data_IF_273294787763
#
_entry.id   IF_273294787763
#
_cell.length_a   1.000
_cell.length_b   1.000
_cell.length_c   1.000
_cell.angle_alpha   90.00
_cell.angle_beta   90.00
_cell.angle_gamma   90.00
#
_symmetry.space_group_name_H-M   'P 1'
#
loop_
_entity.id
_entity.type
_entity.pdbx_description
1 polymer ?
#
# COMPACT_ATOMS: atom_id res chain seq x y z
N UNK A 1 2.96 -13.37 -7.58
CA UNK A 1 2.53 -14.42 -7.25
C UNK A 1 1.84 -15.54 -8.37
N UNK A 2 0.64 -15.69 -8.96
CA UNK A 2 0.50 -16.29 -10.08
C UNK A 2 1.57 -16.99 -11.22
N UNK A 3 1.85 -15.54 -12.10
CA UNK A 3 2.51 -15.15 -12.65
C UNK A 3 4.18 -15.59 -12.57
N UNK A 4 4.64 -15.58 -11.48
CA UNK A 4 5.98 -16.32 -10.84
C UNK A 4 5.49 -17.76 -10.97
N UNK A 5 4.45 -18.36 -10.60
CA UNK A 5 5.01 -19.74 -10.06
C UNK A 5 4.35 -20.29 -12.03
N UNK A 6 3.88 -19.48 -12.81
CA UNK A 6 3.90 -20.13 -14.34
C UNK A 6 5.15 -19.69 -15.08
N UNK A 7 5.99 -18.95 -14.29
CA UNK A 7 7.29 -18.47 -14.86
C UNK A 7 8.49 -19.63 -14.55
N UNK A 8 8.48 -19.68 -13.32
CA UNK A 8 9.42 -20.83 -12.54
C UNK A 8 9.13 -22.08 -12.98
N UNK A 9 10.24 -23.24 -12.32
CA UNK A 9 9.81 -24.69 -12.50
C UNK A 9 9.43 -24.52 -10.78
N UNK A 10 8.08 -24.92 -10.59
CA UNK A 10 7.94 -25.63 -9.43
C UNK A 10 8.81 -26.38 -8.14
N UNK A 11 9.81 -27.30 -8.75
CA UNK A 11 10.52 -28.20 -8.25
C UNK A 11 12.31 -27.55 -7.73
N UNK A 12 12.64 -27.08 -9.13
CA UNK A 12 14.29 -26.25 -9.27
C UNK A 12 14.32 -25.06 -8.91
N UNK A 13 13.07 -24.50 -9.14
CA UNK A 13 13.14 -22.68 -9.16
C UNK A 13 13.77 -21.94 -10.13
N UNK A 14 14.22 -22.60 -11.13
CA UNK A 14 14.48 -22.05 -12.68
C UNK A 14 13.65 -21.47 -13.22
N UNK A 15 13.92 -20.67 -14.23
CA UNK A 15 12.88 -20.15 -15.23
C UNK A 15 12.93 -21.16 -16.22
N UNK A 16 11.52 -21.37 -17.01
CA UNK A 16 11.44 -22.71 -17.75
C UNK A 16 11.88 -22.64 -19.39
N UNK A 17 12.50 -21.43 -19.48
CA UNK A 17 12.51 -20.65 -20.94
C UNK A 17 14.22 -20.06 -20.43
N UNK A 18 15.26 -20.60 -21.26
CA UNK A 18 17.02 -19.68 -21.64
C UNK A 18 16.99 -19.07 -22.74
N UNK A 19 18.48 -18.32 -23.09
CA UNK A 19 18.73 -17.71 -23.63
C UNK A 19 18.75 -18.79 -25.44
N UNK A 20 18.62 -19.70 -25.53
CA UNK A 20 18.38 -20.21 -26.53
C UNK A 20 17.02 -20.09 -27.30
N UNK A 21 15.76 -19.61 -26.86
CA UNK A 21 14.84 -19.33 -27.65
C UNK A 21 14.74 -17.66 -27.86
N UNK A 22 15.36 -17.58 -29.11
CA UNK A 22 15.56 -16.04 -29.74
C UNK A 22 14.35 -15.13 -29.21
N UNK A 23 13.60 -15.48 -28.72
CA UNK A 23 12.42 -14.28 -27.84
C UNK A 23 12.81 -13.95 -26.48
N UNK A 24 13.01 -15.02 -26.15
CA UNK A 24 13.64 -14.70 -24.56
C UNK A 24 15.21 -14.18 -24.69
N UNK A 25 15.88 -14.19 -25.15
CA UNK A 25 17.30 -13.67 -25.68
C UNK A 25 16.43 -11.48 -25.87
N UNK A 26 15.60 -11.70 -26.90
CA UNK A 26 15.21 -10.49 -27.22
C UNK A 26 14.36 -9.82 -26.08
N UNK A 27 13.57 -10.70 -25.03
CA UNK A 27 13.06 -10.20 -23.78
C UNK A 27 13.86 -9.63 -22.51
N UNK A 28 15.26 -10.26 -22.72
CA UNK A 28 16.71 -9.99 -21.97
C UNK A 28 16.53 -8.60 -21.96
N UNK A 29 17.02 -7.93 -23.26
CA UNK A 29 17.10 -6.84 -23.93
C UNK A 29 16.35 -5.42 -23.60
N UNK A 30 15.09 -5.85 -23.32
CA UNK A 30 14.33 -4.72 -22.28
C UNK A 30 14.72 -4.20 -21.17
N UNK A 31 14.90 -2.61 -21.25
CA UNK A 31 15.38 -2.29 -20.18
C UNK A 31 14.41 -1.76 -19.19
N UNK A 32 12.66 -1.61 -18.97
CA UNK A 32 11.87 -1.50 -18.73
C UNK A 32 11.74 -2.93 -17.85
N UNK A 33 12.16 -3.42 -16.48
CA UNK A 33 11.95 -4.39 -15.89
C UNK A 33 10.48 -5.24 -15.84
N UNK A 34 9.51 -3.85 -16.03
CA UNK A 34 7.85 -4.51 -15.70
C UNK A 34 7.54 -4.80 -17.48
N UNK A 35 8.34 -4.65 -18.43
CA UNK A 35 8.09 -5.09 -19.87
C UNK A 35 8.84 -6.69 -19.93
N UNK A 36 9.95 -6.63 -19.85
CA UNK A 36 11.02 -7.66 -19.47
C UNK A 36 10.17 -8.74 -18.79
N UNK A 37 9.62 -8.54 -17.32
CA UNK A 37 8.53 -9.80 -16.56
C UNK A 37 7.75 -10.17 -17.48
N UNK A 38 6.90 -9.22 -17.99
CA UNK A 38 5.55 -9.66 -18.88
C UNK A 38 5.82 -10.66 -20.05
N UNK A 39 7.17 -10.19 -20.97
CA UNK A 39 7.32 -10.93 -22.27
C UNK A 39 8.21 -12.38 -21.63
N UNK A 40 8.50 -12.84 -20.44
CA UNK A 40 9.56 -13.84 -20.12
C UNK A 40 8.39 -14.77 -19.70
N UNK A 41 7.09 -14.52 -18.75
CA UNK A 41 6.25 -14.86 -18.44
C UNK A 41 5.33 -15.52 -19.59
N UNK A 42 5.30 -14.61 -20.75
CA UNK A 42 4.52 -15.23 -22.16
C UNK A 42 4.97 -16.33 -22.45
N UNK A 43 6.11 -16.10 -22.14
CA UNK A 43 6.93 -17.47 -22.82
C UNK A 43 6.76 -18.62 -22.43
N UNK A 44 7.13 -18.68 -20.65
CA UNK A 44 7.08 -19.36 -19.52
C UNK A 44 6.09 -20.25 -19.35
N UNK A 45 4.65 -19.50 -19.69
CA UNK A 45 3.43 -19.80 -19.25
C UNK A 45 2.57 -20.48 -19.94
N UNK A 46 3.73 -21.37 -21.03
CA UNK A 46 2.71 -22.42 -22.44
C UNK A 46 4.00 -23.61 -22.09
N UNK A 47 4.90 -23.54 -21.34
CA UNK A 47 5.98 -24.77 -20.94
C UNK A 47 5.55 -25.35 -19.65
N UNK A 48 4.89 -26.84 -19.74
CA UNK A 48 4.56 -27.84 -19.14
C UNK A 48 5.60 -28.44 -18.35
N UNK A 49 6.66 -28.26 -19.12
CA UNK A 49 7.69 -29.75 -18.57
C UNK A 49 9.15 -28.53 -18.36
N UNK A 50 9.81 -28.66 -17.43
CA UNK A 50 11.15 -28.11 -17.29
C UNK A 50 12.08 -29.16 -17.85
N UNK A 51 12.49 -29.14 -19.35
CA UNK A 51 13.45 -29.85 -19.80
C UNK A 51 14.86 -29.86 -19.09
N UNK A 52 15.32 -31.15 -19.44
CA UNK A 52 16.72 -31.56 -18.44
C UNK A 52 17.78 -32.19 -19.89
N UNK A 53 18.92 -32.13 -19.22
CA UNK A 53 20.27 -32.68 -20.21
C UNK A 53 19.87 -34.26 -20.70
N UNK A 54 19.01 -34.83 -19.97
CA UNK A 54 18.93 -36.50 -20.19
C UNK A 54 18.12 -36.45 -21.86
N UNK A 55 18.52 -36.68 -22.68
CA UNK A 55 18.24 -37.23 -23.82
C UNK A 55 17.81 -38.72 -23.80
N UNK A 56 16.51 -38.90 -23.44
CA UNK A 56 16.35 -40.52 -23.99
C UNK A 56 16.46 -40.56 -25.34
N UNK A 57 17.45 -42.04 -25.31
CA UNK A 57 18.41 -42.42 -26.56
C UNK A 57 16.38 -42.93 -27.19
N UNK A 58 16.39 -42.01 -28.19
CA UNK A 58 14.99 -41.97 -29.36
C UNK A 58 15.38 -42.43 -30.16
N UNK A 59 15.79 -44.01 -30.44
CA UNK A 59 15.86 -44.71 -31.62
C UNK A 59 14.84 -44.01 -32.96
N UNK A 60 15.18 -43.12 -33.34
CA UNK A 60 14.11 -42.78 -34.77
C UNK A 60 15.52 -41.98 -35.37
N UNK A 61 16.00 -42.40 -36.33
CA UNK A 61 17.37 -41.99 -37.21
C UNK A 61 16.59 -41.54 -38.52
N UNK A 62 15.61 -40.57 -38.68
CA UNK A 62 15.50 -40.18 -40.24
C UNK A 62 14.65 -38.34 -39.98
N UNK A 63 15.28 -37.38 -39.12
CA UNK A 63 15.23 -36.05 -39.61
C UNK A 63 16.18 -35.78 -39.19
N UNK A 64 16.86 -34.27 -39.78
CA UNK A 64 18.01 -33.16 -39.21
C UNK A 64 17.46 -32.61 -38.05
N UNK A 65 17.92 -33.29 -37.01
CA UNK A 65 17.32 -33.00 -35.54
C UNK A 65 17.78 -31.39 -35.30
N UNK A 66 17.30 -30.64 -34.71
CA UNK A 66 17.98 -29.10 -34.63
C UNK A 66 18.38 -29.40 -33.02
N UNK A 67 19.28 -28.43 -32.51
CA UNK A 67 20.08 -28.83 -31.53
C UNK A 67 19.16 -28.64 -30.06
N UNK A 68 18.44 -29.71 -29.50
CA UNK A 68 17.55 -30.31 -28.47
C UNK A 68 18.81 -29.21 -27.62
N UNK A 69 17.85 -27.78 -27.45
CA UNK A 69 19.04 -26.90 -26.37
C UNK A 69 18.31 -27.19 -25.07
N UNK A 70 19.10 -27.11 -23.76
CA UNK A 70 18.78 -27.74 -22.28
C UNK A 70 18.53 -26.27 -21.63
N UNK A 71 17.73 -25.88 -20.76
CA UNK A 71 18.05 -25.03 -20.12
C UNK A 71 18.93 -25.42 -18.39
N UNK A 72 19.06 -26.68 -18.48
CA UNK A 72 19.80 -27.63 -17.09
C UNK A 72 18.27 -27.83 -15.89
N UNK A 73 17.12 -27.94 -16.44
CA UNK A 73 16.18 -28.78 -15.86
C UNK A 73 15.81 -29.46 -15.03
N UNK A 74 15.10 -29.61 -14.61
CA UNK A 74 14.82 -31.07 -13.68
C UNK A 74 14.33 -32.42 -14.05
N UNK A 75 13.32 -32.04 -15.02
CA UNK A 75 12.45 -32.67 -16.02
C UNK A 75 10.78 -32.99 -15.72
N UNK A 76 10.67 -32.45 -14.20
CA UNK A 76 9.27 -32.26 -13.80
C UNK A 76 8.41 -31.40 -14.48
N UNK A 77 7.07 -31.79 -14.97
CA UNK A 77 6.00 -31.05 -14.81
C UNK A 77 5.43 -30.54 -13.95
N UNK A 78 5.21 -29.30 -15.26
CA UNK A 78 4.61 -28.09 -14.33
C UNK A 78 2.83 -28.26 -14.27
N UNK A 79 2.07 -27.18 -13.55
CA UNK A 79 0.88 -26.96 -13.45
C UNK A 79 0.36 -26.52 -14.11
N UNK A 80 -1.01 -26.38 -14.68
CA UNK A 80 -1.61 -24.86 -14.80
C UNK A 80 -1.95 -24.50 -13.98
N UNK A 81 -1.30 -23.26 -13.30
CA UNK A 81 -1.86 -22.46 -12.62
C UNK A 81 -3.12 -21.26 -12.95
N UNK A 82 -4.24 -22.12 -11.75
CA UNK A 82 -5.77 -21.38 -12.12
C UNK A 82 -6.12 -20.52 -10.68
N UNK A 83 -6.32 -19.60 -10.62
CA UNK A 83 -6.84 -18.70 -9.39
C UNK A 83 -8.39 -18.52 -8.94
N UNK A 84 -8.92 -19.27 -8.42
CA UNK A 84 -10.03 -19.47 -7.54
C UNK A 84 -10.46 -18.95 -6.14
N UNK A 85 -10.84 -17.79 -6.30
CA UNK A 85 -11.35 -16.84 -4.99
C UNK A 85 -9.99 -16.40 -4.32
N UNK A 86 -9.61 -16.32 -3.35
CA UNK A 86 -8.32 -16.31 -2.55
C UNK A 86 -7.14 -17.52 -2.83
N UNK A 87 -7.47 -19.45 -3.37
CA UNK A 87 -6.98 -20.10 -3.54
C UNK A 87 -6.14 -19.88 -5.20
N UNK A 88 -5.19 -20.35 -4.96
CA UNK A 88 -4.26 -20.88 -6.03
C UNK A 88 -4.54 -22.44 -6.22
N UNK A 89 -5.07 -23.37 -7.44
CA UNK A 89 -4.82 -24.55 -7.74
C UNK A 89 -3.85 -25.08 -8.99
N UNK A 90 -3.35 -25.51 -9.10
CA UNK A 90 -2.35 -26.28 -9.90
C UNK A 90 -3.28 -27.57 -10.43
N UNK A 91 -3.18 -27.64 -11.88
CA UNK A 91 -3.59 -28.92 -12.72
C UNK A 91 -2.79 -29.32 -13.38
N UNK A 92 -1.70 -30.76 -12.81
CA UNK A 92 -1.16 -31.54 -13.84
C UNK A 92 -1.84 -32.51 -14.74
N UNK A 93 -0.87 -32.49 -16.07
CA UNK A 93 -2.16 -32.92 -17.10
C UNK A 93 -0.57 -34.19 -17.26
N UNK A 94 -1.20 -35.71 -17.40
CA UNK A 94 -0.48 -36.92 -18.13
C UNK A 94 -0.18 -36.30 -19.90
N UNK A 95 1.63 -36.57 -19.36
CA UNK A 95 2.13 -36.68 -20.88
C UNK A 95 1.67 -37.34 -21.94
N UNK A 96 1.03 -36.81 -23.21
CA UNK A 96 0.55 -37.97 -23.88
C UNK A 96 1.73 -38.19 -24.97
N UNK A 97 1.93 -39.32 -24.78
CA UNK A 97 2.71 -40.62 -25.37
C UNK A 97 3.25 -41.97 -24.61
N UNK A 98 3.13 -41.54 -23.31
CA UNK A 98 3.64 -42.70 -22.04
C UNK A 98 2.36 -43.72 -21.95
N UNK A 99 2.39 -45.39 -22.45
CA UNK A 99 1.25 -45.92 -22.66
C UNK A 99 0.68 -46.44 -21.36
N UNK A 100 1.64 -46.40 -20.78
CA UNK A 100 1.11 -46.60 -18.92
C UNK A 100 0.32 -45.57 -18.10
N UNK A 101 0.05 -44.32 -18.93
CA UNK A 101 -0.81 -43.31 -18.33
C UNK A 101 -1.67 -42.98 -19.66
N UNK A 102 -1.90 -43.42 -20.71
CA UNK A 102 -3.12 -43.41 -21.16
C UNK A 102 -4.43 -43.39 -20.31
N UNK A 103 -4.81 -42.61 -20.01
CA UNK A 103 -6.70 -42.75 -19.01
C UNK A 103 -6.21 -41.87 -17.43
N UNK A 104 -4.98 -41.59 -16.95
CA UNK A 104 -4.80 -41.03 -16.11
C UNK A 104 -5.88 -39.67 -16.04
N UNK A 105 -6.38 -39.44 -14.88
CA UNK A 105 -7.15 -37.61 -15.02
C UNK A 105 -6.33 -36.93 -14.60
N UNK A 106 -6.62 -35.80 -15.29
CA UNK A 106 -5.30 -34.54 -14.75
C UNK A 106 -5.66 -34.29 -12.98
N UNK A 107 -4.37 -34.36 -12.09
CA UNK A 107 -4.24 -34.43 -11.00
C UNK A 107 -4.50 -32.94 -10.64
N UNK A 108 -5.48 -32.41 -9.88
CA UNK A 108 -5.59 -30.67 -9.09
C UNK A 108 -5.52 -30.91 -7.83
N UNK A 109 -4.49 -29.88 -7.51
CA UNK A 109 -3.87 -30.12 -6.19
C UNK A 109 -4.24 -28.31 -5.65
N UNK A 110 -4.32 -28.57 -4.50
CA UNK A 110 -3.71 -26.45 -4.16
C UNK A 110 -2.59 -25.88 -4.13
N UNK A 111 -2.36 -25.05 -4.19
CA UNK A 111 -1.04 -24.65 -4.19
C UNK A 111 -1.01 -23.96 -2.96
N UNK A 112 -0.35 -24.00 -1.40
CA UNK A 112 -0.56 -23.50 -0.47
C UNK A 112 0.66 -22.31 -0.58
N UNK A 113 0.20 -21.38 0.53
CA UNK A 113 0.77 -20.33 0.79
C UNK A 113 2.51 -20.49 1.23
N UNK A 114 2.47 -21.83 1.81
CA UNK A 114 4.10 -22.31 1.87
C UNK A 114 4.33 -23.29 0.87
N UNK A 115 3.77 -23.93 -0.03
CA UNK A 115 4.66 -24.19 -0.96
C UNK A 115 4.59 -22.79 -1.96
N UNK A 116 4.33 -22.10 -2.17
CA UNK A 116 4.96 -20.93 -3.18
C UNK A 116 6.16 -20.09 -2.52
N UNK A 117 5.94 -20.47 -0.93
CA UNK A 117 7.17 -19.30 -0.48
C UNK A 117 8.47 -20.26 -0.38
N UNK A 118 8.15 -21.91 -0.59
CA UNK A 118 9.33 -22.92 -0.98
C UNK A 118 9.49 -22.78 -2.35
N UNK A 119 9.12 -22.28 -2.85
CA UNK A 119 9.31 -22.36 -4.53
C UNK A 119 10.14 -21.31 -4.77
N UNK A 120 9.55 -19.94 -4.32
CA UNK A 120 10.64 -18.73 -4.60
C UNK A 120 11.73 -18.57 -3.64
N UNK A 121 11.69 -19.21 -2.86
CA UNK A 121 13.57 -19.73 -2.27
C UNK A 121 14.22 -20.28 -2.88
N UNK A 122 14.01 -20.81 -4.03
CA UNK A 122 14.91 -22.04 -4.67
C UNK A 122 15.22 -20.87 -5.84
N UNK A 123 14.47 -20.01 -6.32
CA UNK A 123 15.26 -18.95 -7.26
C UNK A 123 16.17 -18.50 -6.88
N UNK A 124 17.40 -18.47 -7.71
CA UNK A 124 18.70 -18.07 -7.38
C UNK A 124 18.27 -16.62 -8.18
N UNK A 125 19.28 -15.79 -7.06
CA UNK A 125 19.58 -14.20 -7.49
C UNK A 125 19.36 -13.67 -9.10
N UNK A 126 20.51 -14.72 -9.78
CA UNK A 126 20.56 -14.61 -10.86
C UNK A 126 19.50 -14.71 -11.82
N UNK A 127 18.48 -15.17 -11.41
CA UNK A 127 17.14 -15.41 -12.33
C UNK A 127 16.12 -14.67 -11.99
N UNK A 128 16.15 -14.55 -10.52
CA UNK A 128 15.56 -13.09 -10.16
C UNK A 128 15.45 -11.67 -10.94
N UNK A 129 17.16 -11.59 -11.69
CA UNK A 129 17.59 -10.50 -11.95
C UNK A 129 17.09 -10.76 -13.24
N UNK A 130 17.15 -12.20 -13.93
CA UNK A 130 16.74 -12.47 -15.29
C UNK A 130 15.76 -11.56 -16.10
N UNK A 131 14.69 -12.10 -15.23
CA UNK A 131 13.23 -11.58 -14.78
C UNK A 131 12.90 -10.62 -14.65
N UNK A 132 13.66 -9.42 -14.26
CA UNK A 132 13.28 -8.22 -14.16
C UNK A 132 13.07 -7.90 -12.87
N UNK A 133 13.11 -8.43 -11.76
CA UNK A 133 12.95 -8.27 -10.54
C UNK A 133 14.31 -7.94 -9.30
N UNK A 134 14.32 -7.39 -8.37
CA UNK A 134 15.23 -6.93 -7.19
C UNK A 134 15.40 -7.40 -6.52
N UNK A 135 16.58 -8.12 -6.34
CA UNK A 135 17.42 -9.06 -5.27
C UNK A 135 17.31 -8.15 -3.71
N UNK A 136 17.86 -6.92 -3.76
CA UNK A 136 17.59 -6.01 -2.83
C UNK A 136 16.25 -5.25 -2.34
N UNK A 137 15.43 -5.28 -3.04
CA UNK A 137 14.11 -4.15 -2.77
C UNK A 137 12.63 -4.83 -3.22
N UNK A 138 12.56 -6.19 -3.88
CA UNK A 138 11.68 -6.81 -4.30
C UNK A 138 11.40 -8.73 -4.58
N UNK A 139 12.09 -9.22 -3.11
CA UNK A 139 12.61 -10.23 -3.76
C UNK A 139 10.99 -11.12 -3.77
N UNK A 140 10.82 -12.04 -4.78
CA UNK A 140 9.83 -13.11 -4.70
C UNK A 140 9.20 -13.54 -3.64
N UNK A 141 9.74 -14.12 -2.75
CA UNK A 141 9.30 -14.68 -1.44
C UNK A 141 8.88 -14.12 -0.52
N UNK A 142 9.13 -12.39 -0.29
CA UNK A 142 8.42 -11.50 0.10
C UNK A 142 7.18 -10.65 0.26
N UNK A 143 6.86 -11.41 -1.30
CA UNK A 143 5.52 -11.26 -1.95
C UNK A 143 4.09 -11.68 -0.70
N UNK A 144 4.53 -13.37 -0.17
CA UNK A 144 4.17 -13.94 0.69
C UNK A 144 4.70 -13.51 2.42
N UNK A 145 3.24 -13.27 2.57
CA UNK A 145 3.77 -12.60 4.34
C UNK A 145 3.78 -13.46 4.91
N UNK A 146 5.02 -13.70 6.17
CA UNK A 146 5.11 -14.61 7.22
C UNK A 146 5.33 -13.45 8.62
N UNK A 147 5.85 -12.29 8.37
CA UNK A 147 5.69 -11.41 9.44
C UNK A 147 4.64 -10.17 9.15
N UNK A 148 3.86 -9.91 10.04
CA UNK A 148 2.79 -8.76 9.22
C UNK A 148 3.44 -7.77 10.33
N UNK A 149 3.42 -6.69 9.81
CA UNK A 149 3.50 -5.21 10.49
C UNK A 149 2.51 -4.93 11.33
N UNK A 150 2.68 -4.39 12.05
CA UNK A 150 1.40 -3.87 13.16
C UNK A 150 1.71 -2.18 13.35
N UNK A 151 0.90 -1.42 12.41
CA UNK A 151 0.77 -0.09 12.57
C UNK A 151 0.47 0.72 13.72
N UNK A 152 1.32 1.58 14.09
CA UNK A 152 1.78 2.44 15.11
C UNK A 152 0.32 3.16 15.12
N UNK A 153 0.00 3.84 16.61
CA UNK A 153 -1.50 4.40 17.51
C UNK A 153 -1.92 5.56 15.90
N UNK A 154 -1.05 6.22 15.77
CA UNK A 154 -0.94 7.39 14.74
C UNK A 154 -1.68 7.05 13.46
N UNK A 155 -1.88 6.06 12.99
CA UNK A 155 -2.40 5.25 12.16
C UNK A 155 -3.52 4.94 11.80
N UNK A 156 -3.83 4.40 13.21
CA UNK A 156 -5.12 4.11 13.85
C UNK A 156 -5.31 4.68 14.96
N UNK A 157 -6.23 5.65 14.95
CA UNK A 157 -6.38 6.75 16.05
C UNK A 157 -7.25 6.08 17.04
N UNK A 158 -7.67 6.32 18.19
CA UNK A 158 -8.74 5.62 19.14
C UNK A 158 -9.41 7.06 19.09
N UNK A 159 -10.79 6.92 19.54
CA UNK A 159 -11.76 8.21 19.65
C UNK A 159 -12.16 8.12 21.03
N UNK A 160 -11.61 8.65 22.09
CA UNK A 160 -12.87 8.69 23.15
C UNK A 160 -13.86 9.60 23.43
N UNK A 161 -14.86 9.02 23.81
CA UNK A 161 -16.17 10.34 23.96
C UNK A 161 -16.33 10.93 24.66
N UNK A 162 -15.75 10.90 25.81
CA UNK A 162 -15.80 11.74 26.83
C UNK A 162 -14.27 11.92 27.43
N UNK A 163 -13.07 12.11 27.14
CA UNK A 163 -12.06 11.88 27.89
C UNK A 163 -11.60 11.31 28.67
N UNK A 164 -10.97 10.16 28.55
CA UNK A 164 -10.15 9.33 29.52
C UNK A 164 -11.14 7.93 30.20
N UNK A 165 -12.55 9.16 30.61
CA UNK A 165 -13.02 7.58 31.34
C UNK A 165 -14.42 6.84 30.48
N UNK A 166 -15.04 7.77 29.43
CA UNK A 166 -15.91 7.48 28.43
C UNK A 166 -15.66 6.44 27.05
N UNK A 167 -16.89 5.95 26.88
CA UNK A 167 -16.47 4.35 26.26
C UNK A 167 -15.59 4.83 25.07
N UNK A 168 -14.92 3.84 24.77
CA UNK A 168 -13.68 4.15 23.95
C UNK A 168 -14.05 3.72 22.48
N UNK A 169 -14.09 4.23 21.25
CA UNK A 169 -14.26 3.86 19.81
C UNK A 169 -12.59 3.96 19.13
N UNK A 170 -12.70 2.05 18.68
CA UNK A 170 -11.40 1.97 18.12
C UNK A 170 -11.51 1.99 16.34
N UNK A 171 -10.23 2.44 15.93
CA UNK A 171 -10.14 1.95 15.11
C UNK A 171 -10.26 0.99 14.06
N UNK A 172 -11.30 1.44 12.39
CA UNK A 172 -11.16 -0.01 12.24
C UNK A 172 -10.13 -0.94 12.08
N UNK A 173 -8.82 -0.35 11.26
CA UNK A 173 -7.80 -1.43 11.58
C UNK A 173 -7.60 -2.13 12.98
N UNK A 174 -7.40 -1.70 13.83
CA UNK A 174 -7.68 -2.22 15.58
C UNK A 174 -8.45 -2.83 15.55
N UNK A 175 -9.71 -3.23 15.26
CA UNK A 175 -10.53 -4.35 15.21
C UNK A 175 -10.00 -5.19 14.33
N UNK A 176 -9.76 -4.89 13.10
CA UNK A 176 -9.74 -6.02 11.93
C UNK A 176 -7.95 -6.30 12.76
N UNK A 177 -7.29 -6.17 12.84
CA UNK A 177 -5.71 -6.58 13.77
C UNK A 177 -6.14 -7.53 14.56
N UNK A 178 -7.46 -7.18 15.23
CA UNK A 178 -7.30 -8.31 16.80
C UNK A 178 -8.20 -9.61 16.43
N UNK A 179 -8.94 -9.60 15.22
CA UNK A 179 -10.02 -10.95 14.11
C UNK A 179 -8.35 -11.33 13.55
N UNK A 180 -7.46 -10.60 13.34
CA UNK A 180 -6.20 -11.53 12.31
C UNK A 180 -5.31 -12.31 14.08
N UNK A 181 -4.99 -11.35 14.96
CA UNK A 181 -4.63 -12.23 16.09
C UNK A 181 -5.27 -13.75 16.55
N UNK A 182 -6.86 -13.57 17.32
CA UNK A 182 -7.78 -14.45 16.84
C UNK A 182 -7.45 -15.74 15.61
N UNK A 183 -7.56 -15.24 14.86
CA UNK A 183 -7.70 -16.36 13.67
C UNK A 183 -6.62 -16.54 13.88
N UNK A 184 -5.31 -16.11 13.93
CA UNK A 184 -4.10 -16.97 13.89
C UNK A 184 -3.65 -17.79 15.36
N UNK A 185 -3.98 -16.98 16.45
CA UNK A 185 -4.39 -18.14 17.64
C UNK A 185 -4.87 -19.62 17.73
N UNK A 186 -5.82 -19.29 16.90
CA UNK A 186 -6.93 -20.84 16.42
C UNK A 186 -6.12 -22.00 15.38
N UNK A 187 -5.48 -21.30 14.38
CA UNK A 187 -4.52 -21.69 13.54
C UNK A 187 -3.33 -23.02 14.30
N UNK A 188 -3.12 -21.87 14.94
CA UNK A 188 -1.82 -22.38 15.72
C UNK A 188 -2.05 -23.47 16.58
N UNK A 189 -3.30 -23.40 17.72
CA UNK A 189 -4.26 -24.48 18.70
C UNK A 189 -4.57 -25.54 17.87
N UNK A 190 -5.03 -25.56 16.84
CA UNK A 190 -5.78 -26.42 16.08
C UNK A 190 -4.68 -27.62 15.74
N UNK A 191 -3.50 -26.80 14.75
CA UNK A 191 -1.97 -27.27 14.42
C UNK A 191 -1.48 -28.27 15.60
N UNK A 192 -1.35 -27.44 17.12
CA UNK A 192 -0.58 -27.94 18.06
C UNK A 192 -1.40 -29.28 18.98
N UNK A 193 -2.85 -29.04 18.53
CA UNK A 193 -4.04 -30.41 18.84
C UNK A 193 -4.15 -31.35 18.21
N UNK A 194 -3.60 -31.28 17.28
CA UNK A 194 -3.35 -32.25 16.08
C UNK A 194 -4.60 -32.19 14.79
N UNK A 195 -5.59 -31.44 14.83
CA UNK A 195 -7.05 -31.75 14.46
C UNK A 195 -6.60 -31.96 12.97
N UNK A 196 -8.08 -32.74 12.86
CA UNK A 196 -7.97 -33.14 10.85
C UNK A 196 -7.78 -31.97 10.13
N UNK A 197 -6.61 -32.33 9.22
CA UNK A 197 -6.00 -31.34 7.93
C UNK A 197 -7.07 -30.18 7.43
N UNK A 198 -8.44 -30.97 6.76
CA UNK A 198 -9.61 -30.40 6.68
C UNK A 198 -10.00 -28.85 7.69
N UNK A 199 -9.87 -29.12 8.70
CA UNK A 199 -10.58 -28.65 9.88
C UNK A 199 -9.24 -27.02 9.55
N UNK A 200 -7.87 -27.56 10.16
CA UNK A 200 -7.00 -26.36 10.37
C UNK A 200 -6.90 -25.64 8.67
N UNK A 201 -7.58 -26.16 7.70
CA UNK A 201 -7.19 -25.70 6.16
C UNK A 201 -8.67 -24.72 6.42
N UNK A 202 -9.51 -24.48 6.92
CA UNK A 202 -10.67 -24.20 6.95
C UNK A 202 -10.12 -23.13 8.16
N UNK A 203 -9.47 -22.70 8.92
CA UNK A 203 -9.09 -21.72 9.78
C UNK A 203 -7.84 -20.89 9.30
N UNK A 204 -7.00 -21.59 7.99
CA UNK A 204 -6.09 -21.14 7.41
C UNK A 204 -7.16 -20.09 6.47
N UNK A 205 -7.67 -20.81 5.97
CA UNK A 205 -8.25 -19.74 5.07
C UNK A 205 -9.45 -18.58 5.66
N UNK A 206 -9.50 -19.09 6.39
CA UNK A 206 -10.55 -17.31 7.81
C UNK A 206 -9.11 -16.49 7.79
N UNK A 207 -7.98 -16.68 8.35
CA UNK A 207 -7.03 -16.45 8.42
C UNK A 207 -6.09 -15.10 7.55
N UNK A 208 -6.51 -16.29 6.40
CA UNK A 208 -5.98 -15.46 4.53
C UNK A 208 -7.14 -14.38 4.31
N UNK A 209 -8.53 -14.51 4.93
CA UNK A 209 -9.57 -13.91 4.69
C UNK A 209 -9.63 -12.51 5.34
N UNK A 210 -8.93 -12.78 6.68
CA UNK A 210 -8.80 -11.51 7.62
C UNK A 210 -7.73 -11.07 7.37
N UNK A 211 -6.73 -10.90 6.58
CA UNK A 211 -5.45 -10.73 6.47
C UNK A 211 -5.77 -9.76 5.02
N UNK A 212 -6.09 -10.20 3.98
CA UNK A 212 -6.72 -9.67 3.00
C UNK A 212 -7.72 -8.49 3.26
N UNK A 213 -8.68 -8.38 3.53
CA UNK A 213 -9.59 -7.54 4.03
C UNK A 213 -9.19 -6.63 4.63
N UNK A 214 -8.17 -6.60 5.57
CA UNK A 214 -7.31 -5.84 5.92
C UNK A 214 -6.80 -5.07 5.12
N UNK A 215 -5.94 -5.69 4.17
CA UNK A 215 -5.19 -4.45 3.17
C UNK A 215 -5.97 -4.12 2.23
N UNK A 216 -6.98 -4.81 1.65
CA UNK A 216 -8.28 -4.71 0.89
C UNK A 216 -9.56 -5.17 0.79
N UNK A 217 -10.61 -4.18 1.11
CA UNK A 217 -11.63 -4.85 1.51
C UNK A 217 -12.89 -5.08 0.23
N UNK A 218 -12.24 -4.65 -0.61
CA UNK A 218 -13.04 -4.75 -2.32
C UNK A 218 -12.55 -5.74 -2.82
N UNK A 219 -12.24 -6.56 -2.61
CA UNK A 219 -11.82 -7.64 -3.42
C UNK A 219 -12.95 -8.56 -4.38
N UNK A 220 -13.23 -8.48 -5.26
CA UNK A 220 -13.83 -8.89 -6.32
C UNK A 220 -14.31 -10.46 -6.42
N UNK A 221 -15.59 -10.76 -5.86
CA UNK A 221 -15.80 -12.36 -5.80
C UNK A 221 -15.67 -13.07 -4.32
N UNK A 222 -15.32 -12.25 -3.49
CA UNK A 222 -15.05 -12.03 -1.87
C UNK A 222 -16.29 -11.53 -0.97
N UNK A 223 -16.97 -12.10 0.29
CA UNK A 223 -17.76 -11.36 0.90
C UNK A 223 -16.92 -9.66 1.31
N UNK A 224 -17.41 -8.66 1.54
CA UNK A 224 -16.74 -7.52 2.66
C UNK A 224 -16.61 -8.08 3.95
N UNK A 225 -15.71 -7.46 4.60
CA UNK A 225 -15.89 -7.73 5.82
C UNK A 225 -16.53 -6.28 6.64
N UNK A 226 -17.60 -6.65 7.95
CA UNK A 226 -18.25 -6.13 7.95
C UNK A 226 -17.80 -5.55 9.28
N UNK A 227 -18.52 -4.59 9.96
CA UNK A 227 -17.91 -4.43 11.37
C UNK A 227 -19.29 -5.24 12.30
N UNK A 228 -19.60 -4.90 13.33
CA UNK A 228 -20.61 -5.26 14.04
C UNK A 228 -22.27 -4.53 13.98
N UNK A 229 -22.18 -3.19 13.44
CA UNK A 229 -22.65 -2.27 12.61
C UNK A 229 -23.41 -2.72 10.94
N UNK A 230 -22.78 -3.46 11.26
CA UNK A 230 -23.20 -3.88 9.80
C UNK A 230 -22.54 -3.60 8.58
N UNK A 231 -21.41 -1.87 9.18
CA UNK A 231 -20.73 -1.34 7.62
C UNK A 231 -19.61 -1.87 7.53
N UNK A 232 -19.23 -1.59 5.96
CA UNK A 232 -17.51 -2.27 5.61
C UNK A 232 -16.42 -1.34 6.19
N UNK A 233 -16.01 -2.38 7.19
CA UNK A 233 -14.55 -1.73 7.42
C UNK A 233 -13.83 -1.02 6.21
N UNK A 234 -13.06 -0.25 7.09
CA UNK A 234 -12.49 0.93 6.15
C UNK A 234 -10.71 0.36 6.01
N UNK A 235 -10.53 -0.67 5.00
CA UNK A 235 -8.76 -1.13 4.85
C UNK A 235 -7.69 0.06 4.51
N UNK A 236 -6.81 -0.28 4.18
CA UNK A 236 -5.67 0.46 3.95
C UNK A 236 -5.99 1.50 2.86
N UNK A 237 -6.21 0.27 1.60
CA UNK A 237 -6.18 0.92 0.23
C UNK A 237 -7.45 1.60 0.15
N UNK A 238 -8.48 1.23 0.79
CA UNK A 238 -9.90 2.55 1.20
C UNK A 238 -9.21 3.98 1.11
N UNK A 239 -8.70 4.11 2.43
CA UNK A 239 -7.53 5.12 2.81
C UNK A 239 -6.90 5.63 1.88
N UNK A 240 -6.34 5.18 0.99
CA UNK A 240 -5.10 5.76 0.22
C UNK A 240 -6.04 5.85 -1.34
N UNK A 241 -7.08 5.58 -1.52
CA UNK A 241 -7.80 5.49 -3.07
C UNK A 241 -9.34 6.10 -2.40
N UNK A 242 -9.52 6.79 -4.00
CA UNK A 242 -10.66 7.56 -3.32
C UNK A 242 -10.49 9.41 -3.65
N UNK A 243 -12.37 9.80 -3.53
CA UNK A 243 -11.79 11.58 -3.61
C UNK A 243 -11.24 11.93 -2.27
N UNK A 244 -11.72 11.17 -1.45
CA UNK A 244 -11.90 12.01 0.55
C UNK A 244 -10.12 10.45 0.72
N UNK A 245 -9.65 9.52 -0.43
CA UNK A 245 -8.42 8.99 0.09
C UNK A 245 -7.34 10.45 0.45
N UNK A 246 -6.46 9.68 1.16
CA UNK A 246 -5.18 10.52 1.46
C UNK A 246 -4.70 10.56 0.31
N UNK A 247 -3.99 10.37 -0.62
CA UNK A 247 -3.66 11.14 -1.84
C UNK A 247 -4.12 12.33 -2.66
N UNK A 248 -5.86 12.11 -2.77
CA UNK A 248 -6.38 13.55 -3.54
C UNK A 248 -6.70 14.01 -2.17
N UNK A 249 -7.18 14.14 -1.43
CA UNK A 249 -7.48 14.71 -0.10
C UNK A 249 -6.69 15.47 0.38
N UNK A 250 -5.79 14.58 0.83
CA UNK A 250 -4.67 15.02 1.93
C UNK A 250 -3.34 15.53 1.03
N UNK A 251 -3.40 15.14 0.28
CA UNK A 251 -1.69 15.62 -0.76
C UNK A 251 -1.81 16.85 -1.97
N UNK A 252 -2.96 16.11 -2.48
CA UNK A 252 -3.23 17.15 -3.65
C UNK A 252 -3.99 18.72 -3.21
N UNK A 253 -4.67 18.34 -2.20
CA UNK A 253 -5.44 19.18 -2.15
C UNK A 253 -5.83 18.90 -0.30
N UNK A 254 -5.30 20.41 0.34
CA UNK A 254 -5.56 20.41 2.00
C UNK A 254 -6.07 21.54 2.33
N UNK A 255 -6.83 21.04 3.66
CA UNK A 255 -7.72 22.79 4.06
C UNK A 255 -6.12 23.41 4.41
N UNK A 256 -6.30 24.52 4.06
CA UNK A 256 -5.27 25.50 4.74
C UNK A 256 -5.75 26.73 5.29
N UNK A 257 -4.83 27.33 6.33
CA UNK A 257 -5.11 28.21 7.30
C UNK A 257 -5.14 29.66 6.72
N UNK A 258 -5.38 30.29 7.68
CA UNK A 258 -5.51 31.67 6.57
C UNK A 258 -6.22 31.98 5.91
N UNK A 259 -7.26 31.67 5.61
CA UNK A 259 -7.95 31.92 4.16
C UNK A 259 -9.94 32.09 4.65
N UNK A 260 -10.49 33.26 3.88
CA UNK A 260 -11.89 32.79 4.32
C UNK A 260 -12.47 32.98 2.49
N UNK A 261 -13.38 32.71 2.41
CA UNK A 261 -14.71 33.14 1.16
C UNK A 261 -15.71 33.69 1.81
N UNK A 262 -16.35 34.47 0.81
CA UNK A 262 -17.36 35.39 1.13
C UNK A 262 -18.01 35.11 -0.44
N UNK A 263 -19.31 36.04 -0.55
CA UNK A 263 -20.08 36.04 -2.00
C UNK A 263 -19.26 37.40 -2.00
N UNK A 264 -19.36 37.59 -3.54
CA UNK A 264 -18.58 38.89 -4.54
C UNK A 264 -19.42 39.41 -4.85
N UNK A 265 -19.36 40.92 -4.99
CA UNK A 265 -19.98 41.89 -5.77
C UNK A 265 -19.28 42.99 -6.34
N UNK A 266 -19.65 43.64 -7.46
CA UNK A 266 -18.79 44.80 -8.12
C UNK A 266 -18.35 45.61 -7.58
N UNK A 267 -18.04 46.94 -7.19
CA UNK A 267 -17.81 48.04 -7.00
C UNK A 267 -17.18 48.68 -7.99
N UNK A 268 -17.31 49.84 -8.89
CA UNK A 268 -16.93 50.45 -9.86
C UNK A 268 -15.74 51.67 -9.32
N UNK A 269 -15.57 51.67 -7.86
CA UNK A 269 -14.76 52.86 -6.99
C UNK A 269 -13.32 51.91 -7.10
N UNK A 270 -13.36 50.88 -7.40
CA UNK A 270 -12.08 49.89 -6.67
C UNK A 270 -11.12 49.85 -8.03
N UNK A 271 -10.06 49.74 -7.54
CA UNK A 271 -8.47 50.11 -9.33
C UNK A 271 -8.71 48.28 -9.46
N UNK A 272 -8.24 47.80 -10.32
CA UNK A 272 -8.33 46.63 -10.74
C UNK A 272 -7.29 45.84 -10.32
N UNK A 273 -6.29 46.62 -9.31
CA UNK A 273 -5.81 45.81 -8.47
C UNK A 273 -6.03 45.44 -7.04
N UNK A 274 -7.12 46.13 -6.70
CA UNK A 274 -7.75 45.82 -5.41
C UNK A 274 -9.22 44.91 -5.11
N UNK A 275 -9.07 44.74 -3.86
CA UNK A 275 -10.01 43.56 -3.31
C UNK A 275 -10.74 44.63 -2.02
N UNK A 276 -11.95 45.07 -2.58
CA UNK A 276 -12.85 44.74 -0.83
C UNK A 276 -13.26 43.98 0.11
N UNK A 277 -12.17 43.77 0.86
CA UNK A 277 -12.16 42.38 2.26
C UNK A 277 -13.04 43.07 3.60
N UNK A 278 -14.16 42.91 3.79
CA UNK A 278 -15.33 42.89 4.66
C UNK A 278 -14.56 43.17 6.64
N UNK A 279 -14.51 44.13 6.97
CA UNK A 279 -14.03 44.41 8.37
C UNK A 279 -13.86 43.10 8.99
N UNK A 280 -15.16 42.27 8.86
CA UNK A 280 -15.27 40.95 10.03
C UNK A 280 -14.19 40.07 9.31
N UNK A 281 -13.74 39.62 8.41
CA UNK A 281 -12.85 39.06 7.91
C UNK A 281 -11.38 39.34 7.91
N UNK A 282 -11.07 41.07 7.69
CA UNK A 282 -9.59 41.72 8.00
C UNK A 282 -9.71 41.68 9.50
N UNK A 283 -10.72 41.33 10.08
CA UNK A 283 -10.37 41.33 11.59
C UNK A 283 -10.32 39.90 12.32
N UNK A 284 -10.14 38.79 10.78
CA UNK A 284 -10.08 37.70 11.45
C UNK A 284 -8.78 37.09 11.12
N UNK A 285 -8.64 37.45 10.10
CA UNK A 285 -7.45 36.74 9.36
C UNK A 285 -5.90 37.69 9.79
N UNK A 286 -4.91 36.84 9.92
CA UNK A 286 -3.80 37.95 10.91
C UNK A 286 -2.62 37.64 9.71
N UNK A 287 -1.61 38.55 9.82
CA UNK A 287 -0.54 39.11 8.89
C UNK A 287 0.72 38.42 10.21
N UNK A 288 1.88 37.59 10.30
CA UNK A 288 2.58 37.90 11.37
C UNK A 288 3.27 39.14 10.66
N UNK A 289 3.64 39.90 11.75
CA UNK A 289 4.39 41.26 11.08
C UNK A 289 5.72 41.27 12.11
N UNK A 290 7.30 41.03 11.59
CA UNK A 290 8.31 40.93 12.53
C UNK A 290 8.43 42.60 13.72
N UNK A 291 8.95 42.63 14.32
CA UNK A 291 8.82 43.53 15.33
C UNK A 291 10.51 44.44 15.14
N UNK A 292 10.67 45.51 14.12
CA UNK A 292 12.12 46.15 14.19
C UNK A 292 11.97 47.71 13.77
N UNK A 293 12.63 48.36 14.04
CA UNK A 293 12.95 49.98 14.64
C UNK A 293 12.36 50.98 13.70
N UNK A 294 11.72 50.25 12.55
CA UNK A 294 10.84 51.01 11.33
C UNK A 294 9.55 51.18 12.13
N UNK A 295 8.54 49.78 12.58
CA UNK A 295 7.71 49.58 12.68
C UNK A 295 6.90 49.18 14.35
N UNK A 296 7.92 49.32 14.77
CA UNK A 296 7.73 49.40 16.47
C UNK A 296 6.70 50.29 16.91
N UNK A 297 6.55 51.63 16.60
CA UNK A 297 5.46 52.77 16.80
C UNK A 297 4.33 52.33 16.41
N UNK A 298 3.94 51.29 14.90
CA UNK A 298 2.76 51.20 14.66
C UNK A 298 2.36 50.01 15.10
N UNK A 299 3.14 49.00 15.58
CA UNK A 299 2.60 47.75 15.82
C UNK A 299 2.31 47.90 17.25
N UNK A 300 2.87 48.92 18.17
CA UNK A 300 2.46 49.00 19.36
C UNK A 300 1.02 49.81 19.82
N UNK A 301 0.72 50.38 18.68
CA UNK A 301 -0.54 51.34 18.40
C UNK A 301 -1.55 50.07 18.24
N UNK A 302 -1.43 49.21 17.49
CA UNK A 302 -2.39 47.93 16.84
C UNK A 302 -2.26 47.16 18.10
N UNK A 303 -1.87 46.33 18.92
CA UNK A 303 -1.56 45.91 19.92
C UNK A 303 -2.36 46.61 21.15
N UNK A 304 -2.11 48.18 21.17
CA UNK A 304 -3.22 48.71 21.90
C UNK A 304 -4.56 48.73 21.53
N UNK A 305 -4.65 48.55 20.20
CA UNK A 305 -6.14 48.73 19.80
C UNK A 305 -6.69 47.41 19.88
N UNK A 306 -6.08 46.59 19.94
CA UNK A 306 -6.16 45.28 20.28
C UNK A 306 -7.22 43.85 18.89
N UNK A 307 -8.09 43.20 19.65
CA UNK A 307 -8.24 41.96 18.42
C UNK A 307 -9.48 42.63 17.81
N UNK A 308 -10.34 43.66 18.64
CA UNK A 308 -11.91 43.76 18.65
C UNK A 308 -11.62 44.90 17.23
N UNK A 309 -11.11 45.96 17.42
CA UNK A 309 -11.09 47.10 16.76
C UNK A 309 -10.05 46.94 15.70
N UNK A 310 -10.50 47.76 14.53
CA UNK A 310 -9.74 47.86 12.95
C UNK A 310 -9.16 49.10 12.74
N UNK A 311 -8.07 49.02 12.87
CA UNK A 311 -6.98 48.32 12.74
C UNK A 311 -6.43 48.06 13.86
N UNK A 312 -5.96 46.46 13.83
CA UNK A 312 -5.71 45.99 15.55
C UNK A 312 -4.98 45.08 15.13
N UNK A 313 -4.83 43.73 16.68
CA UNK A 313 -4.01 42.72 15.99
C UNK A 313 -4.34 41.83 17.55
N UNK A 314 -4.12 40.38 16.76
CA UNK A 314 -4.76 39.07 17.95
C UNK A 314 -3.94 38.85 19.17
N UNK A 315 -2.49 38.71 18.66
CA UNK A 315 -1.41 37.47 18.86
C UNK A 315 -0.16 38.12 19.14
N UNK A 316 0.59 37.99 19.89
CA UNK A 316 2.06 38.63 20.33
C UNK A 316 3.15 37.13 20.33
N UNK A 317 4.19 37.04 19.75
CA UNK A 317 4.59 36.13 19.90
C UNK A 317 6.14 36.66 20.15
N UNK A 318 6.43 36.11 21.66
CA UNK A 318 8.37 36.36 22.32
C UNK A 318 9.06 35.53 21.12
N UNK A 319 10.40 35.88 21.16
CA UNK A 319 11.50 35.07 20.76
C UNK A 319 11.33 33.80 21.12
N UNK A 320 10.74 33.39 22.80
CA UNK A 320 10.42 32.02 23.24
C UNK A 320 9.59 31.44 22.56
N UNK A 321 8.90 31.54 21.38
CA UNK A 321 7.80 31.12 20.77
C UNK A 321 6.22 30.72 21.53
N UNK A 322 6.56 31.67 23.08
CA UNK A 322 5.13 31.84 23.62
C UNK A 322 3.99 33.03 22.85
N UNK A 323 3.24 32.12 22.75
CA UNK A 323 1.82 33.42 22.00
C UNK A 323 1.10 33.46 23.36
N UNK A 324 1.15 34.72 23.46
CA UNK A 324 0.04 35.83 24.35
C UNK A 324 -1.26 35.99 23.11
N UNK A 325 -2.47 35.53 23.37
CA UNK A 325 -3.84 35.99 23.04
C UNK A 325 -4.20 37.49 23.67
N UNK A 326 -4.37 38.56 22.94
CA UNK A 326 -4.63 39.91 23.50
C UNK A 326 -5.98 39.97 23.75
N UNK A 327 -7.26 38.74 23.88
CA UNK A 327 -8.10 38.51 23.79
C UNK A 327 -8.77 38.38 25.18
N UNK A 328 -7.33 37.46 26.25
CA UNK A 328 -7.78 36.96 27.29
C UNK A 328 -6.59 37.58 28.30
N UNK A 329 -5.69 38.41 27.46
CA UNK A 329 -5.01 39.01 28.69
C UNK A 329 -5.09 40.46 29.17
N UNK A 330 -5.25 40.46 30.90
CA UNK A 330 -5.40 41.13 31.77
C UNK A 330 -4.64 42.45 31.33
N UNK A 331 -3.77 42.61 30.74
CA UNK A 331 -2.51 43.76 30.94
C UNK A 331 -2.28 44.02 28.79
N UNK A 332 -3.38 43.35 28.24
CA UNK A 332 -2.76 43.81 26.49
C UNK A 332 -2.62 45.35 26.07
N UNK A 333 -2.83 45.97 26.38
CA UNK A 333 -2.14 47.25 26.19
C UNK A 333 -1.32 47.35 26.82
N UNK A 334 -0.35 47.47 27.55
CA UNK A 334 0.56 47.70 28.28
C UNK A 334 2.25 46.49 27.98
N UNK A 335 1.70 45.96 26.83
CA UNK A 335 2.47 45.17 26.28
C UNK A 335 3.86 45.93 25.54
N UNK A 336 4.91 46.30 26.44
CA UNK A 336 6.30 46.64 25.84
C UNK A 336 6.98 45.67 24.40
N UNK A 337 6.32 46.22 23.40
CA UNK A 337 7.33 45.22 22.32
C UNK A 337 8.48 45.26 22.38
N UNK A 338 9.13 44.11 22.41
CA UNK A 338 10.88 44.27 22.32
C UNK A 338 11.31 43.80 20.36
N UNK A 339 12.45 44.28 19.72
CA UNK A 339 12.76 44.10 18.32
C UNK A 339 13.21 42.61 18.36
N UNK A 340 12.62 42.61 17.00
CA UNK A 340 12.48 40.32 17.21
C UNK A 340 11.42 39.86 17.47
N UNK A 341 10.39 40.07 18.11
CA UNK A 341 9.24 39.86 18.60
C UNK A 341 8.21 39.35 17.14
N UNK A 342 7.23 38.79 17.17
CA UNK A 342 6.13 38.73 15.68
C UNK A 342 4.82 39.55 16.51
N UNK A 343 4.13 40.24 15.80
CA UNK A 343 3.14 40.62 16.00
C UNK A 343 1.79 40.23 14.61
N UNK A 344 0.99 38.97 15.01
CA UNK A 344 0.01 38.51 14.47
C UNK A 344 -1.42 39.78 14.18
N UNK A 345 -0.76 40.90 13.59
CA UNK A 345 -1.77 42.34 12.67
C UNK A 345 -3.37 41.74 12.06
N UNK A 346 -4.38 42.32 12.30
CA UNK A 346 -5.55 42.16 11.02
C UNK A 346 -4.91 42.53 9.93
N UNK A 347 -5.25 42.12 8.81
CA UNK A 347 -5.19 42.41 6.97
C UNK A 347 -4.93 43.88 7.22
#
# INVERSE_FOLDING_TARGET
IKKLLETVCHNCGKILVDESNPAFADALRYRDPKRRFDAIWRLCKTKMVCETATGGEDDNMDKPKEPKHDHGGCGNVQPEVRREGMKLNGTWKPQKGDEENEGQQPEKKPITPQMALNIFRHISTEEIQKMGLSNDYARPEWMIITVLPVPPPPVRPSISVDGGNGMRGEDDLTYKLGDIIRASGNVRACEAEGSPAHVVADFEQLLQFHVATYMDNDIAGQPQALQKSGRPVKSIRARLKGKEGRLRGNLMGKRVDFSARTVITGDPNLSLDEVGVPRSIARTLTYPETVTPYNIQKLHQLVKNGPNDHPGAKYVIRDSGERIDLRHHKRAGEISLQYGWKVERHI
#
